data_IF_715949159274
#
_entry.id   IF_715949159274
#
_cell.length_a   1.000
_cell.length_b   1.000
_cell.length_c   1.000
_cell.angle_alpha   90.00
_cell.angle_beta   90.00
_cell.angle_gamma   90.00
#
_symmetry.space_group_name_H-M   'P 1'
#
loop_
_entity.id
_entity.type
_entity.pdbx_description
1 polymer ?
#
# COMPACT_ATOMS: atom_id res chain seq x y z
N UNK A 1 6.48 -6.93 5.83
CA UNK A 1 5.36 -7.73 5.21
C UNK A 1 4.31 -7.04 5.47
N UNK A 2 3.63 -6.11 4.29
CA UNK A 2 2.57 -5.67 3.96
C UNK A 2 1.32 -6.65 4.59
N UNK A 3 0.53 -6.30 5.79
CA UNK A 3 -0.85 -7.25 5.81
C UNK A 3 -1.91 -6.56 5.52
N UNK A 4 -3.49 -7.20 5.35
CA UNK A 4 -4.41 -6.70 5.28
C UNK A 4 -4.84 -5.65 6.13
N UNK A 5 -4.70 -5.57 7.58
CA UNK A 5 -4.39 -5.06 8.34
C UNK A 5 -3.59 -3.69 8.18
N UNK A 6 -2.96 -3.82 8.19
CA UNK A 6 -1.87 -2.64 7.78
C UNK A 6 -2.78 -1.27 6.63
N UNK A 7 -2.96 -2.15 5.55
CA UNK A 7 -3.84 -1.75 4.37
C UNK A 7 -4.77 -0.83 4.92
N UNK A 8 -5.62 -1.80 5.47
CA UNK A 8 -7.17 -0.91 6.28
C UNK A 8 -6.48 -0.02 7.23
N UNK A 9 -5.79 0.04 8.11
CA UNK A 9 -5.05 1.47 8.95
C UNK A 9 -4.75 2.30 7.99
N UNK A 10 -3.77 2.03 7.26
CA UNK A 10 -3.56 3.11 5.75
C UNK A 10 -4.23 3.86 5.16
N UNK A 11 -5.63 2.83 4.80
CA UNK A 11 -6.86 3.62 3.94
C UNK A 11 -7.50 4.97 5.32
N UNK A 12 -8.00 3.60 6.83
CA UNK A 12 -8.45 4.88 7.56
C UNK A 12 -7.87 6.30 7.60
N UNK A 13 -6.77 6.10 7.47
CA UNK A 13 -6.06 7.62 7.51
C UNK A 13 -5.91 8.16 6.40
N UNK A 14 -6.33 7.56 4.96
CA UNK A 14 -6.04 8.05 3.43
C UNK A 14 -4.13 8.42 3.77
N UNK A 15 -3.01 7.67 3.63
CA UNK A 15 -2.03 7.80 4.16
C UNK A 15 -1.80 8.74 4.42
N UNK A 16 -2.65 9.91 5.37
CA UNK A 16 -1.57 10.72 6.38
C UNK A 16 -1.31 10.29 7.58
N UNK A 17 0.30 10.35 7.28
CA UNK A 17 1.08 9.63 8.43
C UNK A 17 0.73 10.06 9.96
N UNK A 18 1.07 11.60 9.82
CA UNK A 18 0.56 12.60 10.82
C UNK A 18 -0.80 12.26 11.25
N UNK A 19 -1.61 12.15 10.88
CA UNK A 19 -3.26 11.26 11.01
C UNK A 19 -3.21 10.27 12.04
N UNK A 20 -2.13 9.46 11.62
CA UNK A 20 -2.20 8.31 12.42
C UNK A 20 -0.76 8.12 13.68
N UNK A 21 -0.07 9.01 13.69
CA UNK A 21 0.77 9.70 14.69
C UNK A 21 -0.17 10.65 15.55
N UNK A 22 -0.91 11.12 15.54
CA UNK A 22 -1.25 11.92 16.08
C UNK A 22 -2.78 11.83 16.63
N UNK A 23 -3.38 10.21 16.09
CA UNK A 23 -4.59 10.62 16.69
C UNK A 23 -5.01 8.45 16.51
N UNK A 24 -4.03 7.56 15.85
CA UNK A 24 -4.18 6.24 15.76
C UNK A 24 -4.42 6.12 17.47
N UNK A 25 -4.34 5.03 17.87
CA UNK A 25 -4.43 4.03 18.95
C UNK A 25 -3.31 3.37 18.70
N UNK A 26 -2.34 2.76 19.72
CA UNK A 26 -1.34 1.83 20.71
C UNK A 26 -1.29 0.97 19.11
N UNK A 27 -2.36 0.11 18.83
CA UNK A 27 -2.29 -1.16 18.17
C UNK A 27 -1.62 -0.65 16.80
N UNK A 28 -2.42 0.09 16.55
CA UNK A 28 -2.47 0.62 14.90
C UNK A 28 -0.93 1.25 14.35
N UNK A 29 -0.57 2.04 15.32
CA UNK A 29 1.14 2.38 15.47
C UNK A 29 1.78 1.60 15.68
N UNK A 30 1.77 0.76 16.41
CA UNK A 30 2.50 -0.18 16.91
C UNK A 30 3.07 -1.49 14.90
N UNK A 31 2.12 -1.29 14.40
CA UNK A 31 2.18 -2.23 12.76
C UNK A 31 2.68 -1.52 12.02
N UNK A 32 3.31 -0.01 12.76
CA UNK A 32 4.77 1.07 11.27
C UNK A 32 5.82 1.26 12.30
N UNK A 33 5.79 0.99 13.44
CA UNK A 33 7.03 1.45 14.38
C UNK A 33 8.22 0.68 14.28
N UNK A 34 8.44 -0.50 12.99
CA UNK A 34 9.73 -1.09 12.87
C UNK A 34 10.07 -1.41 11.52
N UNK A 35 9.34 -0.96 10.60
CA UNK A 35 9.50 -1.25 9.04
C UNK A 35 8.58 0.26 8.46
N UNK A 36 9.56 0.08 7.20
CA UNK A 36 8.95 1.22 5.98
C UNK A 36 8.50 0.71 5.71
N UNK A 37 7.04 0.24 5.64
CA UNK A 37 5.65 -0.68 5.46
C UNK A 37 5.04 0.94 4.75
N UNK A 38 4.62 1.99 5.65
CA UNK A 38 3.92 2.50 5.42
C UNK A 38 4.47 3.45 3.98
N UNK A 39 5.64 3.67 3.52
CA UNK A 39 6.44 4.32 2.82
C UNK A 39 6.17 3.39 1.48
N UNK A 40 5.96 1.81 1.86
CA UNK A 40 5.71 1.48 0.65
C UNK A 40 4.44 1.16 0.20
N UNK A 41 3.77 0.87 1.25
CA UNK A 41 2.29 1.62 1.10
C UNK A 41 1.65 2.70 -0.06
N UNK A 42 2.27 3.90 0.67
CA UNK A 42 2.35 5.49 0.08
C UNK A 42 2.49 4.75 -1.34
N UNK A 43 4.08 4.40 -1.82
CA UNK A 43 4.35 4.28 -3.04
C UNK A 43 3.56 3.32 -4.35
N UNK A 44 3.25 2.30 -3.53
CA UNK A 44 1.93 1.44 -4.09
C UNK A 44 0.65 2.18 -4.77
N UNK A 45 0.18 3.28 -3.41
CA UNK A 45 -1.12 4.01 -4.13
C UNK A 45 -0.73 4.55 -5.22
N UNK A 46 0.23 5.51 -5.00
CA UNK A 46 0.75 6.19 -6.18
C UNK A 46 0.90 5.25 -7.56
N UNK A 47 1.31 4.48 -7.32
CA UNK A 47 1.65 3.61 -8.46
C UNK A 47 0.19 3.02 -9.27
N UNK A 48 -0.64 2.79 -8.32
CA UNK A 48 -1.92 2.23 -8.53
C UNK A 48 -2.37 2.96 -9.35
N UNK A 49 -2.40 4.48 -9.05
CA UNK A 49 -2.68 5.64 -9.37
C UNK A 49 -2.36 5.92 -10.92
N UNK A 50 -0.88 5.68 -11.50
CA UNK A 50 -0.59 6.13 -12.10
C UNK A 50 -0.95 5.17 -13.21
N UNK A 51 -0.92 3.78 -13.10
CA UNK A 51 -1.73 2.36 -13.86
C UNK A 51 -2.94 2.65 -14.07
N UNK A 52 -3.97 3.30 -13.49
CA UNK A 52 -5.51 3.03 -13.60
C UNK A 52 -5.68 4.56 -14.79
N UNK A 53 -4.53 5.49 -14.33
CA UNK A 53 -4.56 6.93 -15.45
C UNK A 53 -3.76 6.35 -16.64
N UNK A 54 -3.46 5.43 -17.03
CA UNK A 54 -2.52 4.97 -18.09
C UNK A 54 -1.43 6.41 -18.22
N UNK A 55 -0.53 6.18 -17.30
CA UNK A 55 0.33 6.95 -17.10
C UNK A 55 1.70 6.27 -17.03
N UNK A 56 1.75 4.77 -16.99
CA UNK A 56 2.46 4.09 -16.80
C UNK A 56 2.39 3.06 -17.94
N UNK A 57 4.02 2.79 -17.97
CA UNK A 57 4.30 1.07 -19.31
C UNK A 57 3.78 0.19 -18.95
N UNK A 58 3.56 -0.87 -19.75
CA UNK A 58 3.09 -2.06 -19.61
C UNK A 58 3.87 -2.75 -18.53
N UNK A 59 5.41 -2.62 -18.70
CA UNK A 59 6.74 -2.92 -18.26
C UNK A 59 6.18 -2.91 -16.60
N UNK A 60 6.15 -1.31 -16.65
CA UNK A 60 6.19 -1.02 -15.23
C UNK A 60 4.95 -1.46 -14.40
N UNK A 61 3.83 -1.46 -15.02
CA UNK A 61 2.52 -2.17 -14.49
C UNK A 61 2.93 -3.59 -13.57
N UNK A 62 3.83 -4.27 -15.09
CA UNK A 62 3.94 -5.94 -14.49
C UNK A 62 4.96 -5.60 -12.87
N UNK A 63 6.05 -4.80 -13.03
CA UNK A 63 6.94 -4.29 -12.32
C UNK A 63 6.37 -4.12 -10.59
N UNK A 64 5.34 -2.84 -10.79
CA UNK A 64 4.55 -2.88 -9.39
C UNK A 64 3.75 -4.15 -8.65
N UNK A 65 3.41 -5.11 -9.64
CA UNK A 65 3.13 -6.43 -9.05
C UNK A 65 3.70 -7.51 -8.67
N UNK A 66 4.95 -7.34 -9.04
CA UNK A 66 6.27 -8.13 -8.59
C UNK A 66 6.58 -7.17 -7.35
N UNK A 67 6.64 -5.99 -6.72
CA UNK A 67 7.18 -5.57 -5.50
C UNK A 67 6.06 -5.70 -4.93
N UNK A 68 4.53 -5.78 -5.01
CA UNK A 68 3.43 -5.94 -4.28
C UNK A 68 3.77 -7.38 -3.86
N UNK A 69 4.07 -8.67 -4.70
CA UNK A 69 4.40 -10.02 -3.74
C UNK A 69 5.67 -9.94 -3.11
N UNK A 70 6.40 -9.08 -3.26
CA UNK A 70 7.96 -8.94 -2.62
C UNK A 70 7.68 -8.34 -1.43
N UNK A 71 6.68 -6.99 -1.26
CA UNK A 71 6.65 -6.72 0.26
C UNK A 71 5.38 -6.72 1.34
N UNK A 72 4.34 -7.51 0.22
CA UNK A 72 3.04 -7.92 0.96
C UNK A 72 2.58 -9.53 1.37
N UNK A 73 1.97 -9.86 2.49
CA UNK A 73 1.78 -10.93 2.50
C UNK A 73 0.07 -11.56 1.09
N UNK A 74 0.15 -12.59 1.42
CA UNK A 74 -1.18 -12.97 0.25
C UNK A 74 -2.51 -12.18 0.44
N UNK A 75 -2.74 -11.75 1.32
CA UNK A 75 -4.07 -10.79 1.47
C UNK A 75 -3.76 -9.87 1.19
N UNK A 76 -2.81 -8.92 1.46
CA UNK A 76 -2.55 -7.62 1.45
C UNK A 76 -2.02 -7.71 -0.26
N UNK A 77 -1.16 -8.62 -0.88
CA UNK A 77 -1.39 -8.44 -2.13
C UNK A 77 -2.70 -8.90 -3.10
N UNK A 78 -3.56 -9.20 -2.53
CA UNK A 78 -4.79 -9.95 -3.07
C UNK A 78 -5.46 -8.21 -2.73
N UNK A 79 -5.54 -7.56 -2.20
CA UNK A 79 -6.16 -6.52 -1.59
C UNK A 79 -5.70 -5.23 -2.30
N UNK A 80 -4.31 -5.18 -2.69
CA UNK A 80 -3.54 -3.85 -3.33
C UNK A 80 -3.56 -3.94 -5.13
N UNK A 81 -3.94 -5.16 -5.56
CA UNK A 81 -3.42 -5.78 -6.49
C UNK A 81 -5.13 -5.91 -7.42
N UNK A 82 -6.20 -5.71 -6.70
CA UNK A 82 -7.28 -5.49 -6.71
C UNK A 82 -7.92 -4.05 -7.35
N UNK A 83 -7.10 -3.20 -6.54
CA UNK A 83 -7.60 -1.85 -6.49
C UNK A 83 -6.93 -1.22 -8.23
N UNK A 84 -5.97 -1.97 -8.99
CA UNK A 84 -5.99 -1.82 -10.03
C UNK A 84 -6.88 -2.31 -11.17
N UNK A 85 -7.03 -1.02 -12.00
CA UNK A 85 -8.76 -1.39 -12.98
C UNK A 85 -7.94 -1.54 -14.49
N UNK A 86 -6.83 -0.77 -14.54
CA UNK A 86 -6.28 -0.74 -15.52
C UNK A 86 -5.48 -1.72 -16.60
N UNK A 87 -5.55 -2.47 -16.24
CA UNK A 87 -4.43 -4.10 -16.46
C UNK A 87 -5.44 -4.79 -17.75
#
# INVERSE_FOLDING_TARGET
>A
MITAEKIQVYDTFNGLWDGLALTGITHQKSLFETNDDWYHLTNFYQDITLVNNKLASAGYATDILARMKEYCDEEGYKMLASKIVGL
#
